data_IF_846014803319
#
_entry.id   IF_846014803319
#
_cell.length_a   1.000
_cell.length_b   1.000
_cell.length_c   1.000
_cell.angle_alpha   90.00
_cell.angle_beta   90.00
_cell.angle_gamma   90.00
#
_symmetry.space_group_name_H-M   'P 1'
#
loop_
_entity.id
_entity.type
_entity.pdbx_description
1 polymer ?
#
# COMPACT_ATOMS: atom_id res chain seq x y z
N UNK A 1 11.16 6.34 -2.20
CA UNK A 1 12.42 6.65 -3.28
C UNK A 1 13.24 7.97 -3.50
N UNK A 2 14.41 8.07 -2.98
CA UNK A 2 15.49 9.51 -2.57
C UNK A 2 14.78 10.32 -3.70
N UNK A 3 14.83 11.15 -3.44
CA UNK A 3 14.85 12.55 -4.24
C UNK A 3 15.18 12.26 -5.50
N UNK A 4 16.54 11.82 -5.65
CA UNK A 4 17.74 11.97 -6.96
C UNK A 4 17.24 10.75 -8.09
N UNK A 5 16.03 9.84 -7.31
CA UNK A 5 15.75 8.70 -8.61
C UNK A 5 14.12 8.93 -8.80
N UNK A 6 13.70 10.34 -8.40
CA UNK A 6 12.00 10.33 -8.67
C UNK A 6 11.73 10.51 -9.97
N UNK A 7 10.75 10.00 -10.38
CA UNK A 7 10.60 10.11 -11.81
C UNK A 7 10.86 9.92 -13.01
N UNK A 8 12.02 8.52 -12.32
CA UNK A 8 12.48 7.51 -13.12
C UNK A 8 11.96 6.37 -13.31
N UNK A 9 10.69 6.33 -13.04
CA UNK A 9 9.74 5.15 -12.95
C UNK A 9 10.41 3.91 -11.81
N UNK A 10 11.22 4.17 -10.89
CA UNK A 10 11.59 3.64 -10.12
C UNK A 10 10.15 2.99 -9.00
N UNK A 11 9.28 3.60 -8.72
CA UNK A 11 8.36 3.46 -7.68
C UNK A 11 7.92 2.43 -8.31
N UNK A 12 7.37 2.50 -9.88
CA UNK A 12 6.25 2.04 -10.64
C UNK A 12 7.07 0.80 -10.87
N UNK A 13 8.41 0.65 -10.62
CA UNK A 13 8.61 -0.77 -10.78
C UNK A 13 8.87 -1.85 -9.30
N UNK A 14 9.42 -1.07 -8.19
CA UNK A 14 9.39 -1.28 -6.72
C UNK A 14 7.60 -1.92 -7.05
N UNK A 15 6.39 -1.50 -7.02
CA UNK A 15 5.31 -1.74 -7.18
C UNK A 15 4.94 -3.27 -8.21
N UNK A 16 5.59 -3.18 -9.47
CA UNK A 16 5.33 -4.32 -10.38
C UNK A 16 5.88 -5.09 -9.19
N UNK A 17 7.22 -5.19 -8.87
CA UNK A 17 8.19 -6.48 -8.69
C UNK A 17 7.09 -7.25 -7.33
N UNK A 18 5.97 -5.95 -6.19
CA UNK A 18 6.06 -6.18 -5.13
C UNK A 18 4.43 -7.62 -5.48
N UNK A 19 3.99 -6.92 -6.38
CA UNK A 19 2.50 -8.05 -7.38
C UNK A 19 2.71 -9.04 -7.48
N UNK A 20 4.01 -9.17 -8.55
CA UNK A 20 4.57 -10.69 -8.85
C UNK A 20 4.34 -11.54 -7.65
N UNK A 21 5.85 -10.98 -6.96
CA UNK A 21 5.93 -11.50 -5.51
C UNK A 21 4.65 -11.90 -5.36
N UNK A 22 3.69 -11.50 -4.58
CA UNK A 22 2.37 -11.70 -4.09
C UNK A 22 1.63 -12.46 -5.07
N UNK A 23 1.74 -12.69 -6.27
CA UNK A 23 0.95 -13.79 -7.16
C UNK A 23 1.89 -14.78 -7.44
N UNK A 24 3.49 -14.81 -7.18
CA UNK A 24 4.25 -15.91 -6.92
C UNK A 24 3.90 -16.96 -5.78
N UNK A 25 3.75 -16.22 -4.34
CA UNK A 25 3.46 -16.89 -3.24
C UNK A 25 1.60 -17.11 -2.97
N UNK A 26 0.98 -16.76 -4.29
CA UNK A 26 -1.15 -17.42 -3.99
C UNK A 26 -1.15 -16.48 -3.16
N UNK A 27 -0.54 -14.97 -2.54
CA UNK A 27 -1.74 -14.17 -2.13
C UNK A 27 -3.00 -13.81 -2.79
N UNK A 28 -4.04 -13.47 -1.90
CA UNK A 28 -5.49 -13.15 -2.50
C UNK A 28 -5.44 -11.63 -2.68
N UNK A 29 -4.77 -10.86 -1.75
CA UNK A 29 -5.08 -9.36 -1.59
C UNK A 29 -3.68 -8.75 -0.89
N UNK A 30 -3.29 -7.63 -1.66
CA UNK A 30 -2.43 -6.28 -1.37
C UNK A 30 -3.35 -5.30 -1.11
N UNK A 31 -2.83 -5.27 0.46
CA UNK A 31 -2.68 -4.19 1.05
C UNK A 31 -1.48 -3.06 1.10
N UNK A 32 -2.48 -1.78 1.11
CA UNK A 32 -1.36 -0.43 1.19
C UNK A 32 -1.45 0.65 1.84
N UNK A 33 -1.00 1.52 2.81
CA UNK A 33 -1.15 2.56 3.35
C UNK A 33 -0.08 3.55 2.53
N UNK A 34 -0.58 4.54 1.83
CA UNK A 34 0.09 5.51 1.97
C UNK A 34 -0.56 7.02 1.30
N UNK A 35 0.01 7.63 1.20
CA UNK A 35 0.16 9.13 0.68
C UNK A 35 -0.20 9.35 -0.75
N UNK A 36 0.35 8.50 -1.86
CA UNK A 36 0.90 8.66 -2.71
C UNK A 36 -0.50 7.50 -3.53
N UNK A 37 -1.93 7.84 -3.68
CA UNK A 37 -2.76 6.97 -3.87
C UNK A 37 -3.01 6.67 -5.62
N UNK A 38 -2.81 8.36 -6.02
CA UNK A 38 -2.53 8.17 -7.83
C UNK A 38 -1.28 7.13 -8.64
N UNK A 39 -0.56 6.92 -7.68
CA UNK A 39 0.64 5.79 -8.20
C UNK A 39 -0.22 4.37 -8.35
N UNK A 40 -0.55 3.92 -6.59
CA UNK A 40 -1.12 2.59 -6.80
C UNK A 40 -2.43 2.24 -7.91
N UNK A 41 -3.13 3.50 -8.31
CA UNK A 41 -4.46 3.04 -8.70
C UNK A 41 -4.12 2.76 -9.95
N UNK A 42 -3.03 3.41 -11.03
CA UNK A 42 -2.37 2.99 -12.06
C UNK A 42 -1.64 1.08 -12.21
N UNK A 43 -2.05 0.79 -10.88
CA UNK A 43 -1.73 -0.73 -10.68
C UNK A 43 -2.95 -1.63 -11.16
N UNK A 44 -4.14 -1.09 -10.86
CA UNK A 44 -5.62 -1.52 -10.49
C UNK A 44 -5.52 -1.52 -8.95
N UNK A 45 -5.03 -0.90 -8.01
CA UNK A 45 -5.63 -0.65 -6.57
C UNK A 45 -6.87 0.11 -6.09
N UNK A 46 -7.92 -0.12 -5.90
CA UNK A 46 -8.99 0.29 -5.44
C UNK A 46 -8.91 0.69 -3.50
N UNK A 47 -9.51 2.30 -3.49
CA UNK A 47 -9.32 2.85 -1.77
C UNK A 47 -10.74 2.11 -1.05
N UNK A 48 -10.18 2.14 -0.26
CA UNK A 48 -10.71 1.14 0.51
C UNK A 48 -10.98 1.90 1.93
N UNK A 49 -12.48 1.88 2.58
CA UNK A 49 -12.26 2.51 4.43
C UNK A 49 -11.04 2.00 4.95
N UNK A 50 -10.72 2.24 5.85
CA UNK A 50 -9.69 2.06 6.60
C UNK A 50 -10.04 0.58 7.72
N UNK A 51 -12.05 1.23 7.90
CA UNK A 51 -12.63 0.14 9.05
C UNK A 51 -12.69 -1.13 8.30
N UNK A 52 -12.85 -1.04 6.76
CA UNK A 52 -12.83 -2.83 6.32
C UNK A 52 -11.57 -3.63 6.70
N UNK A 53 -10.86 -2.67 7.14
CA UNK A 53 -8.93 -3.83 6.98
C UNK A 53 -9.41 -4.36 8.63
N UNK A 54 -8.75 -5.62 8.46
CA UNK A 54 -9.34 -6.72 9.88
C UNK A 54 -8.46 -6.07 11.12
N UNK A 55 -8.86 -5.61 11.88
CA UNK A 55 -8.16 -4.66 13.22
C UNK A 55 -6.81 -5.80 13.77
N UNK A 56 -7.08 -6.84 13.41
CA UNK A 56 -5.43 -7.42 14.01
C UNK A 56 -4.52 -7.70 13.18
N UNK A 57 -4.59 -7.09 11.64
CA UNK A 57 -3.47 -6.68 10.77
C UNK A 57 -3.28 -4.94 10.76
N UNK A 58 -3.98 -3.90 11.63
CA UNK A 58 -3.33 -2.81 11.36
C UNK A 58 -3.21 -2.63 12.82
N UNK A 59 -3.78 -3.01 13.77
CA UNK A 59 -3.58 -2.43 14.98
C UNK A 59 -2.35 -2.98 15.90
N UNK A 60 -1.66 -3.77 15.47
CA UNK A 60 -0.45 -4.06 15.72
C UNK A 60 0.56 -3.13 15.04
N UNK A 61 0.32 -2.33 13.75
CA UNK A 61 1.52 -1.81 13.22
C UNK A 61 1.31 -0.25 13.44
N UNK A 62 -0.14 0.10 13.63
CA UNK A 62 -0.45 1.48 13.98
C UNK A 62 -0.42 2.12 15.29
N UNK A 63 -0.25 0.69 16.35
CA UNK A 63 0.14 1.39 18.13
C UNK A 63 0.91 1.97 18.19
N UNK A 64 1.92 1.61 17.23
CA UNK A 64 2.98 1.98 17.52
C UNK A 64 3.53 2.93 16.48
N UNK A 65 2.71 3.97 15.66
CA UNK A 65 3.56 4.59 14.31
C UNK A 65 3.00 6.14 15.29
N UNK A 66 4.17 6.66 15.55
CA UNK A 66 4.16 8.15 15.57
C UNK A 66 2.73 9.61 15.30
N UNK A 67 1.81 8.83 13.92
CA UNK A 67 1.44 9.51 13.34
C UNK A 67 -0.29 9.17 13.72
N UNK A 68 -0.59 7.98 14.71
CA UNK A 68 -1.62 7.40 15.61
C UNK A 68 -2.04 8.19 16.16
N UNK A 69 -3.32 8.42 16.59
CA UNK A 69 -4.02 8.37 15.99
C UNK A 69 -4.83 8.82 14.48
N UNK A 70 -4.22 9.99 14.27
CA UNK A 70 -4.58 11.34 13.13
C UNK A 70 -3.76 10.23 12.14
N UNK A 71 -3.13 9.73 11.29
CA UNK A 71 -2.65 8.88 10.12
C UNK A 71 -4.06 9.21 9.17
N UNK A 72 -2.85 10.54 8.18
CA UNK A 72 -3.79 10.78 6.92
C UNK A 72 -3.45 9.89 5.63
N UNK A 73 -2.80 8.74 6.02
CA UNK A 73 -2.57 7.70 4.80
C UNK A 73 -3.97 7.51 4.03
N UNK A 74 -4.00 7.43 3.23
CA UNK A 74 -5.00 6.15 2.40
C UNK A 74 -4.76 5.19 2.02
N UNK A 75 -5.90 4.23 2.72
CA UNK A 75 -6.03 2.42 2.17
C UNK A 75 -6.00 2.51 0.72
N UNK A 76 -5.33 1.66 0.39
CA UNK A 76 -5.89 0.91 -0.81
C UNK A 76 -5.79 -0.78 -0.85
N UNK A 77 -6.98 -1.58 -1.59
CA UNK A 77 -6.47 -3.01 -1.76
C UNK A 77 -6.02 -3.42 -3.45
N UNK A 78 -5.73 -4.32 -3.79
CA UNK A 78 -5.37 -5.11 -5.09
C UNK A 78 -5.65 -6.79 -4.93
N UNK A 79 -6.77 -6.84 -5.85
CA UNK A 79 -6.52 -8.45 -5.35
C UNK A 79 -6.08 -8.59 -6.84
N UNK A 80 -5.62 -10.20 -6.36
CA UNK A 80 -4.32 -10.78 -7.34
C UNK A 80 -4.33 -11.39 -8.11
#
# INVERSE_FOLDING_TARGET
VHSDFRNLGVGAELIKKAINEAKFYSLKTILVLTYRQKLFEKFGFIVIAKESIPETKIWLDCIKCKHFPICDEIALTLEV
#
